data_IF_025937642916
#
_entry.id   IF_025937642916
#
_cell.length_a   1.000
_cell.length_b   1.000
_cell.length_c   1.000
_cell.angle_alpha   90.00
_cell.angle_beta   90.00
_cell.angle_gamma   90.00
#
_symmetry.space_group_name_H-M   'P 1'
#
loop_
_entity.id
_entity.type
_entity.pdbx_description
1 polymer ?
#
# COMPACT_ATOMS: atom_id res chain seq x y z
N UNK A 1 40.86 -19.82 39.33
CA UNK A 1 39.98 -18.41 39.31
C UNK A 1 40.47 -17.59 38.27
N UNK A 2 41.49 -17.39 37.86
CA UNK A 2 42.25 -16.34 36.81
C UNK A 2 41.85 -17.07 35.93
N UNK A 3 42.30 -18.15 34.90
CA UNK A 3 41.91 -18.84 33.66
C UNK A 3 40.42 -18.74 33.67
N UNK A 4 39.57 -19.08 34.39
CA UNK A 4 37.72 -19.15 34.40
C UNK A 4 37.74 -17.54 34.04
N UNK A 5 38.24 -16.70 34.44
CA UNK A 5 37.53 -15.31 34.03
C UNK A 5 38.06 -14.87 32.91
N UNK A 6 39.31 -15.14 32.28
CA UNK A 6 39.99 -14.87 31.25
C UNK A 6 38.87 -15.40 30.06
N UNK A 7 38.76 -17.28 30.09
CA UNK A 7 37.78 -17.76 29.28
C UNK A 7 36.51 -16.89 29.39
N UNK A 8 35.63 -16.45 30.44
CA UNK A 8 35.14 -15.75 30.35
C UNK A 8 34.54 -14.50 29.48
N UNK A 9 35.67 -13.71 30.00
CA UNK A 9 35.84 -12.23 29.00
C UNK A 9 36.13 -12.69 27.36
N UNK A 10 36.98 -13.33 27.20
CA UNK A 10 37.29 -13.99 25.97
C UNK A 10 35.78 -14.19 25.07
N UNK A 11 35.16 -15.13 25.73
CA UNK A 11 33.94 -15.39 25.25
C UNK A 11 32.74 -14.11 25.21
N UNK A 12 32.60 -13.66 26.23
CA UNK A 12 32.13 -12.36 26.02
C UNK A 12 32.31 -11.31 24.90
N UNK A 13 33.28 -11.50 25.06
CA UNK A 13 33.95 -10.60 23.36
C UNK A 13 33.36 -11.28 22.09
N UNK A 14 33.70 -12.54 21.94
CA UNK A 14 33.53 -13.24 20.85
C UNK A 14 31.91 -12.81 20.50
N UNK A 15 31.30 -12.92 21.52
CA UNK A 15 29.47 -12.60 21.33
C UNK A 15 29.31 -11.40 21.11
N UNK A 16 30.25 -10.17 21.53
CA UNK A 16 30.02 -8.94 21.34
C UNK A 16 30.64 -8.56 19.75
N UNK A 17 31.55 -9.24 19.36
CA UNK A 17 31.62 -9.34 18.00
C UNK A 17 30.62 -9.93 17.05
N UNK A 18 30.46 -10.99 17.34
CA UNK A 18 29.32 -11.81 16.60
C UNK A 18 28.12 -10.90 16.25
N UNK A 19 27.82 -10.11 17.40
CA UNK A 19 26.32 -9.59 17.37
C UNK A 19 26.48 -8.03 16.27
N UNK A 20 27.79 -7.39 16.75
CA UNK A 20 28.24 -6.16 16.01
C UNK A 20 28.26 -7.22 14.74
N UNK A 21 28.69 -8.15 14.54
CA UNK A 21 28.73 -8.20 12.71
C UNK A 21 27.12 -8.15 12.47
N UNK A 22 26.43 -8.85 13.07
CA UNK A 22 25.02 -9.20 12.28
C UNK A 22 24.16 -7.65 12.82
N UNK A 23 24.34 -6.95 13.76
CA UNK A 23 24.37 -5.62 13.64
C UNK A 23 24.98 -4.52 12.08
N UNK A 24 25.94 -5.25 11.65
CA UNK A 24 26.68 -4.46 10.87
C UNK A 24 25.99 -4.69 9.14
N UNK A 25 25.05 -5.62 9.31
CA UNK A 25 24.36 -5.78 7.47
C UNK A 25 23.16 -4.99 8.20
N UNK A 26 23.58 -3.62 7.84
CA UNK A 26 22.75 -2.51 7.80
C UNK A 26 21.60 -2.52 6.62
N UNK A 27 20.73 -2.98 6.05
CA UNK A 27 19.93 -3.25 5.09
C UNK A 27 20.36 -2.44 3.79
N UNK A 28 21.40 -2.94 3.21
CA UNK A 28 21.61 -2.47 1.62
C UNK A 28 20.07 -2.52 1.09
N UNK A 29 19.47 -1.79 0.74
CA UNK A 29 18.65 -1.85 -0.46
C UNK A 29 19.21 -3.02 -1.59
N UNK A 30 18.39 -4.00 -1.70
CA UNK A 30 19.42 -5.20 -2.99
C UNK A 30 18.49 -4.30 -4.16
N UNK A 31 20.39 -3.64 -4.73
CA UNK A 31 20.40 -3.22 -5.62
C UNK A 31 20.13 -3.70 -6.80
N UNK A 32 18.81 -5.06 -6.89
CA UNK A 32 19.02 -6.00 -7.77
C UNK A 32 18.78 -5.33 -9.16
N UNK A 33 18.91 -4.50 -9.08
CA UNK A 33 18.45 -3.68 -10.88
C UNK A 33 19.59 -4.75 -11.60
N UNK A 34 18.98 -5.17 -12.92
CA UNK A 34 19.66 -5.98 -14.20
C UNK A 34 21.22 -5.22 -14.15
N UNK A 35 22.80 -5.90 -14.64
CA UNK A 35 23.36 -4.77 -14.52
C UNK A 35 23.83 -4.60 -15.77
N UNK A 36 23.91 -3.15 -15.63
CA UNK A 36 24.04 -1.86 -16.82
C UNK A 36 22.85 -0.77 -16.80
N UNK A 37 21.56 -1.19 -16.19
CA UNK A 37 20.44 -0.40 -16.33
C UNK A 37 20.21 0.42 -14.76
N UNK A 38 19.86 1.49 -15.43
CA UNK A 38 19.76 2.58 -14.27
C UNK A 38 18.70 1.69 -12.74
N UNK A 39 19.55 2.33 -12.07
CA UNK A 39 18.66 1.28 -10.30
C UNK A 39 18.07 2.33 -9.68
N UNK A 40 17.66 3.29 -10.26
CA UNK A 40 17.05 4.71 -9.35
C UNK A 40 16.46 4.97 -10.10
N UNK A 41 14.97 5.81 -9.75
CA UNK A 41 13.88 7.09 -10.10
C UNK A 41 13.38 8.22 -8.89
N UNK A 42 14.47 9.42 -9.24
CA UNK A 42 14.71 10.01 -7.93
C UNK A 42 15.03 8.91 -6.52
N UNK A 43 14.45 9.18 -5.60
CA UNK A 43 14.47 8.00 -3.99
C UNK A 43 13.88 6.92 -4.27
N UNK A 44 13.76 5.96 -5.13
CA UNK A 44 13.21 4.87 -5.55
C UNK A 44 14.28 4.24 -6.27
N UNK A 45 14.42 3.14 -5.02
CA UNK A 45 15.50 2.09 -5.89
C UNK A 45 14.20 0.87 -6.77
N UNK A 46 15.15 0.66 -8.03
CA UNK A 46 14.48 -0.05 -8.91
C UNK A 46 14.60 -1.28 -8.95
N UNK A 47 14.16 -2.57 -8.52
CA UNK A 47 14.88 -4.12 -8.35
C UNK A 47 14.32 -4.83 -9.62
N UNK A 48 14.94 -5.52 -10.43
CA UNK A 48 14.99 -6.72 -11.30
C UNK A 48 13.74 -7.20 -10.58
N UNK A 49 12.57 -7.35 -11.05
CA UNK A 49 12.20 -7.67 -12.58
C UNK A 49 11.63 -6.22 -13.25
N UNK A 50 11.82 -5.01 -12.06
CA UNK A 50 11.40 -3.85 -12.79
C UNK A 50 12.73 -3.23 -13.48
N UNK A 51 12.43 -2.39 -14.35
CA UNK A 51 13.45 -1.78 -14.61
C UNK A 51 13.43 -0.66 -15.82
N UNK A 52 14.08 0.14 -15.88
CA UNK A 52 13.95 1.76 -16.64
C UNK A 52 14.78 1.38 -17.97
N UNK A 53 13.94 1.74 -18.69
CA UNK A 53 14.62 1.52 -20.05
C UNK A 53 14.86 0.28 -20.69
N UNK A 54 15.42 0.51 -22.44
CA UNK A 54 15.15 -0.44 -22.88
C UNK A 54 16.02 -2.30 -22.36
N UNK A 55 15.19 -3.00 -22.21
CA UNK A 55 15.66 -4.79 -22.03
C UNK A 55 16.07 -4.85 -20.24
N UNK A 56 15.94 -3.61 -19.48
CA UNK A 56 15.77 -3.53 -18.14
C UNK A 56 15.01 -4.45 -17.32
N UNK A 57 13.93 -4.19 -17.95
CA UNK A 57 12.60 -5.36 -16.99
C UNK A 57 12.20 -6.27 -17.75
N UNK A 58 11.55 -7.22 -16.97
CA UNK A 58 11.39 -8.83 -17.36
C UNK A 58 10.57 -8.99 -18.54
N UNK A 59 9.12 -7.71 -18.53
CA UNK A 59 8.62 -7.81 -20.08
C UNK A 59 7.91 -6.45 -19.56
N UNK A 60 6.88 -6.13 -20.71
CA UNK A 60 6.04 -4.53 -20.40
C UNK A 60 5.45 -4.72 -19.34
N UNK A 61 5.21 -5.82 -18.65
CA UNK A 61 4.23 -4.65 -16.89
C UNK A 61 5.32 -4.20 -16.43
N UNK A 62 6.39 -5.24 -16.33
CA UNK A 62 7.44 -4.65 -15.55
C UNK A 62 8.25 -3.08 -15.25
N UNK A 63 7.89 -2.58 -16.27
CA UNK A 63 8.59 -1.34 -17.24
C UNK A 63 8.25 -0.30 -16.29
N UNK A 64 8.98 0.27 -15.94
CA UNK A 64 9.13 1.66 -15.53
C UNK A 64 9.62 2.84 -15.95
N UNK A 65 8.54 3.57 -15.61
CA UNK A 65 8.81 5.07 -16.05
C UNK A 65 9.37 5.77 -14.72
N UNK A 66 10.31 6.41 -15.14
CA UNK A 66 10.99 7.93 -14.66
C UNK A 66 10.68 9.19 -15.36
N UNK A 67 10.14 9.90 -14.35
CA UNK A 67 9.65 11.40 -14.58
C UNK A 67 9.54 11.94 -13.67
N UNK A 68 11.18 12.73 -13.56
CA UNK A 68 11.60 13.80 -12.44
C UNK A 68 10.98 14.74 -12.28
N UNK A 69 10.22 15.54 -13.18
CA UNK A 69 8.92 16.57 -13.28
C UNK A 69 7.41 16.15 -12.23
N UNK A 70 7.63 14.73 -11.92
CA UNK A 70 6.50 13.91 -11.57
C UNK A 70 6.82 13.72 -10.20
N UNK A 71 5.58 13.91 -9.26
CA UNK A 71 5.08 13.69 -7.69
C UNK A 71 4.36 12.11 -7.25
N UNK A 72 4.87 11.39 -7.17
CA UNK A 72 5.90 11.06 -7.61
C UNK A 72 6.79 10.57 -8.52
N UNK A 73 8.00 10.62 -8.71
CA UNK A 73 8.66 10.52 -9.98
C UNK A 73 8.54 9.11 -11.01
N UNK A 74 8.61 8.30 -10.22
CA UNK A 74 8.31 6.63 -10.43
C UNK A 74 7.35 6.03 -10.94
N UNK A 75 6.50 5.19 -11.92
CA UNK A 75 5.43 4.84 -12.01
C UNK A 75 5.66 3.54 -13.16
N UNK A 76 4.98 2.85 -12.75
CA UNK A 76 4.47 1.47 -13.66
C UNK A 76 3.70 2.01 -14.88
N UNK A 77 4.33 1.70 -15.89
CA UNK A 77 4.47 2.40 -16.99
C UNK A 77 2.81 1.98 -17.49
N UNK A 78 2.60 0.90 -17.89
CA UNK A 78 1.49 0.01 -18.05
C UNK A 78 -0.05 -0.12 -17.62
N UNK A 79 0.50 0.55 -16.16
CA UNK A 79 -1.46 0.34 -15.42
C UNK A 79 -1.15 2.02 -14.94
N UNK A 80 -0.62 2.87 -15.60
CA UNK A 80 -0.33 3.88 -14.92
C UNK A 80 -0.30 4.30 -13.60
N UNK A 81 0.71 3.65 -12.32
CA UNK A 81 0.41 3.57 -11.03
C UNK A 81 1.80 3.92 -10.63
N UNK A 82 1.70 5.22 -9.48
CA UNK A 82 2.65 5.92 -8.95
C UNK A 82 3.57 5.01 -7.66
N UNK A 83 4.32 4.99 -7.80
CA UNK A 83 5.46 3.91 -6.83
C UNK A 83 6.06 4.66 -5.61
N UNK A 84 5.81 4.34 -5.03
CA UNK A 84 6.82 5.09 -3.88
C UNK A 84 7.90 4.49 -3.00
N UNK A 85 7.99 3.20 -3.32
CA UNK A 85 9.14 2.00 -3.11
C UNK A 85 8.65 0.57 -3.29
N UNK A 86 9.74 -0.09 -3.88
CA UNK A 86 9.66 -1.75 -3.82
C UNK A 86 10.33 -2.07 -2.89
N UNK A 87 9.76 -3.19 -2.03
CA UNK A 87 9.97 -3.23 -0.84
C UNK A 87 10.17 -5.38 -0.64
N UNK A 88 10.47 -5.79 0.44
CA UNK A 88 10.64 -6.82 0.61
C UNK A 88 10.44 -7.16 1.85
N UNK A 89 9.03 -8.62 2.21
CA UNK A 89 8.54 -8.68 3.69
C UNK A 89 9.48 -10.38 3.91
N UNK A 90 10.50 -10.36 4.80
CA UNK A 90 10.95 -11.44 5.38
C UNK A 90 10.51 -12.13 6.04
N UNK A 91 9.46 -11.51 6.64
CA UNK A 91 8.34 -12.36 7.40
C UNK A 91 7.25 -13.55 6.31
N UNK A 92 7.01 -13.14 4.71
CA UNK A 92 5.96 -13.93 4.28
C UNK A 92 6.56 -14.08 3.23
N UNK A 93 8.00 -13.86 3.02
CA UNK A 93 9.28 -14.29 2.08
C UNK A 93 8.66 -13.33 0.50
N UNK A 94 8.05 -12.35 0.31
CA UNK A 94 7.31 -12.14 -1.13
C UNK A 94 7.89 -10.27 -0.96
N UNK A 95 7.90 -10.05 -2.05
CA UNK A 95 8.42 -8.66 -2.90
C UNK A 95 6.43 -8.30 -3.04
N UNK A 96 6.83 -6.44 -2.63
CA UNK A 96 6.04 -5.92 -3.28
C UNK A 96 5.68 -4.42 -3.06
N UNK A 97 5.01 -3.90 -3.78
CA UNK A 97 5.34 -2.42 -3.89
C UNK A 97 4.19 -1.31 -3.50
N UNK A 98 4.60 -0.79 -2.18
CA UNK A 98 4.12 0.52 -2.18
C UNK A 98 3.67 1.66 -2.84
N UNK A 99 2.30 2.20 -3.29
CA UNK A 99 1.97 2.93 -4.54
C UNK A 99 1.10 3.62 -3.94
N UNK A 100 0.95 4.99 -5.09
CA UNK A 100 -0.45 5.99 -4.43
C UNK A 100 -1.75 5.19 -5.09
N UNK A 101 -2.55 4.77 -4.02
CA UNK A 101 -3.95 4.97 -4.30
C UNK A 101 -4.96 5.16 -4.18
N UNK A 102 -5.99 5.67 -5.30
CA UNK A 102 -6.90 6.62 -5.07
C UNK A 102 -7.95 6.70 -3.85
N UNK A 103 -8.30 8.15 -3.27
CA UNK A 103 -9.78 8.26 -2.42
C UNK A 103 -10.57 8.52 -3.12
N UNK A 104 -11.89 7.55 -2.82
CA UNK A 104 -12.69 7.80 -3.62
C UNK A 104 -13.75 8.55 -3.12
N UNK A 105 -14.31 9.60 -3.51
CA UNK A 105 -15.30 10.48 -2.64
C UNK A 105 -16.94 10.71 -2.87
N UNK A 106 -18.12 10.85 -2.60
CA UNK A 106 -19.17 11.20 -2.71
C UNK A 106 -19.97 12.13 -2.10
N UNK A 107 -20.60 13.11 -2.58
CA UNK A 107 -21.11 13.82 -2.00
C UNK A 107 -20.28 15.06 -1.22
N UNK A 108 -19.05 15.36 -1.47
CA UNK A 108 -17.89 16.36 -0.80
C UNK A 108 -17.44 17.75 -1.63
N UNK A 109 -18.79 18.58 -1.34
CA UNK A 109 -18.75 19.55 -2.30
C UNK A 109 -17.58 20.30 -2.10
N UNK A 110 -17.23 21.01 -3.00
CA UNK A 110 -15.75 21.55 -3.48
C UNK A 110 -14.50 20.55 -4.19
N UNK A 111 -14.92 19.22 -3.97
CA UNK A 111 -13.78 18.29 -4.42
C UNK A 111 -14.35 17.76 -5.56
N UNK A 112 -15.27 17.88 -5.60
CA UNK A 112 -15.88 17.10 -6.90
C UNK A 112 -15.18 17.06 -8.52
N UNK A 113 -14.46 18.12 -8.37
CA UNK A 113 -13.60 17.93 -10.02
C UNK A 113 -12.66 17.51 -10.04
N UNK A 114 -11.98 16.49 -8.87
CA UNK A 114 -10.51 15.80 -9.16
C UNK A 114 -11.32 14.07 -9.05
N UNK A 115 -12.71 13.83 -9.09
CA UNK A 115 -12.93 12.55 -8.73
C UNK A 115 -13.81 11.55 -10.06
N UNK A 116 -13.90 12.21 -11.21
CA UNK A 116 -13.96 11.43 -11.88
C UNK A 116 -13.23 10.02 -12.22
N UNK A 117 -14.12 9.23 -11.85
CA UNK A 117 -13.60 7.58 -12.10
C UNK A 117 -11.81 7.66 -12.47
N UNK A 118 -11.47 7.81 -10.85
CA UNK A 118 -10.19 6.64 -10.38
C UNK A 118 -10.40 5.12 -10.40
N UNK A 119 -11.25 4.64 -11.16
CA UNK A 119 -10.75 3.04 -11.13
C UNK A 119 -9.68 2.78 -11.37
N UNK A 120 -9.46 1.59 -10.41
CA UNK A 120 -7.92 1.01 -10.81
C UNK A 120 -8.03 -0.50 -11.57
N UNK A 121 -7.81 -0.47 -12.53
CA UNK A 121 -7.88 -1.90 -13.20
C UNK A 121 -6.29 -2.53 -13.53
N UNK A 122 -6.15 -3.81 -12.32
CA UNK A 122 -5.11 -4.33 -12.74
C UNK A 122 -5.49 -5.79 -13.31
N UNK A 123 -6.39 -6.33 -14.06
CA UNK A 123 -7.18 -7.13 -14.53
C UNK A 123 -5.89 -7.72 -15.76
N UNK A 124 -5.79 -9.03 -15.95
CA UNK A 124 -4.79 -9.48 -16.77
C UNK A 124 -3.10 -8.71 -16.73
N UNK A 125 -2.73 -8.15 -15.60
CA UNK A 125 -1.45 -7.89 -14.79
C UNK A 125 -1.21 -9.07 -14.05
N UNK A 126 0.10 -9.28 -13.94
CA UNK A 126 0.98 -9.82 -12.57
C UNK A 126 0.38 -9.06 -11.37
N UNK A 127 -0.33 -8.17 -11.22
CA UNK A 127 -0.86 -7.27 -10.15
C UNK A 127 -1.52 -7.53 -9.48
N UNK A 128 -1.64 -7.38 -8.11
CA UNK A 128 -2.89 -7.22 -7.09
C UNK A 128 -2.96 -6.58 -5.70
N UNK A 129 -3.91 -6.21 -5.20
CA UNK A 129 -3.64 -5.77 -4.19
C UNK A 129 -3.29 -6.66 -2.93
N UNK A 130 -2.49 -6.61 -1.98
CA UNK A 130 -1.94 -7.40 -1.43
C UNK A 130 -2.68 -7.55 0.04
N UNK A 131 -2.50 -8.80 0.27
CA UNK A 131 -3.70 -8.89 2.10
C UNK A 131 -3.73 -7.89 3.23
N UNK A 132 -2.54 -7.25 2.82
CA UNK A 132 -1.95 -6.64 3.81
C UNK A 132 -2.68 -5.37 4.30
N UNK A 133 -3.51 -5.38 2.72
CA UNK A 133 -4.20 -3.97 3.03
C UNK A 133 -5.35 -4.06 3.74
N UNK A 134 -6.14 -2.96 4.08
CA UNK A 134 -7.57 -3.00 4.55
C UNK A 134 -8.26 -1.84 3.43
N UNK A 135 -9.30 -2.26 3.58
CA UNK A 135 -10.58 -1.31 2.84
C UNK A 135 -11.57 -0.60 3.54
N UNK A 136 -10.83 0.95 3.67
CA UNK A 136 -11.69 1.67 4.76
C UNK A 136 -13.28 2.76 4.28
N UNK A 137 -13.87 2.80 4.94
CA UNK A 137 -15.04 3.62 4.37
C UNK A 137 -15.33 4.35 5.31
N UNK A 138 -15.92 5.55 4.96
CA UNK A 138 -16.09 7.01 6.19
C UNK A 138 -16.44 7.86 5.71
N UNK A 139 -17.10 8.52 6.50
CA UNK A 139 -18.24 9.19 6.35
C UNK A 139 -19.69 8.96 7.83
N UNK A 140 -20.80 9.57 7.34
CA UNK A 140 -21.75 9.25 8.22
C UNK A 140 -22.97 8.51 7.53
N UNK A 141 -23.14 7.94 8.53
CA UNK A 141 -24.37 6.91 7.93
C UNK A 141 -23.82 5.99 6.49
N UNK A 142 -22.78 6.21 6.04
CA UNK A 142 -21.95 5.38 5.50
C UNK A 142 -22.05 3.60 4.82
N UNK A 143 -22.37 3.40 3.77
CA UNK A 143 -22.32 2.10 3.20
C UNK A 143 -21.73 1.83 1.64
N UNK A 144 -20.36 1.84 1.40
CA UNK A 144 -19.66 1.91 0.79
C UNK A 144 -19.21 0.24 0.27
N UNK A 145 -19.10 -0.33 -1.08
CA UNK A 145 -19.20 -1.53 -1.61
C UNK A 145 -18.03 -1.18 -2.58
N UNK A 146 -17.05 -2.52 -2.46
CA UNK A 146 -16.23 -2.48 -3.63
C UNK A 146 -16.89 -2.81 -4.88
N UNK A 147 -16.88 -2.32 -5.65
CA UNK A 147 -17.35 -2.93 -7.15
C UNK A 147 -16.25 -3.36 -8.07
N UNK A 148 -16.95 -4.18 -8.84
CA UNK A 148 -16.05 -4.99 -9.80
C UNK A 148 -15.80 -6.62 -9.58
N UNK A 149 -15.99 -6.78 -8.08
CA UNK A 149 -15.86 -8.51 -7.81
C UNK A 149 -17.03 -9.07 -7.55
N UNK A 150 -17.23 -10.17 -8.35
CA UNK A 150 -18.11 -11.03 -8.30
C UNK A 150 -18.01 -12.47 -8.32
N UNK A 151 -18.45 -13.40 -7.49
CA UNK A 151 -19.67 -13.09 -6.41
C UNK A 151 -19.77 -12.48 -5.21
N UNK A 152 -17.94 -12.11 -5.21
CA UNK A 152 -18.37 -11.64 -3.47
C UNK A 152 -18.33 -10.59 -3.70
N UNK A 153 -19.47 -10.06 -2.49
CA UNK A 153 -19.34 -8.73 -2.37
C UNK A 153 -18.54 -8.04 -1.10
N UNK A 154 -18.06 -7.06 -1.57
CA UNK A 154 -16.92 -6.71 0.14
C UNK A 154 -17.54 -5.29 0.55
N UNK A 155 -17.87 -5.24 1.66
CA UNK A 155 -18.75 -3.50 1.95
C UNK A 155 -18.10 -3.37 3.32
N UNK A 156 -18.46 -2.16 3.64
CA UNK A 156 -18.24 -1.51 4.80
C UNK A 156 -19.60 -0.36 5.03
N UNK A 157 -20.13 -0.26 6.49
CA UNK A 157 -20.76 -0.14 6.37
C UNK A 157 -20.80 0.73 8.02
N UNK A 158 -21.16 2.44 8.24
CA UNK A 158 -21.01 3.19 9.14
C UNK A 158 -22.31 3.49 9.63
N UNK A 159 -22.11 4.12 11.11
CA UNK A 159 -23.87 4.36 11.36
C UNK A 159 -23.38 5.91 12.25
N UNK A 160 -23.90 6.69 12.65
CA UNK A 160 -24.29 7.77 13.86
C UNK A 160 -25.17 9.05 13.53
N UNK A 161 -25.38 9.56 14.64
CA UNK A 161 -25.96 10.30 14.91
C UNK A 161 -25.88 11.52 14.84
N UNK A 162 -26.83 12.63 13.73
CA UNK A 162 -26.33 13.80 13.42
C UNK A 162 -25.45 14.06 12.04
N UNK A 163 -25.02 15.21 12.06
CA UNK A 163 -23.98 15.79 10.82
C UNK A 163 -22.37 15.72 10.88
N UNK A 164 -22.34 14.66 11.75
CA UNK A 164 -20.93 14.82 11.82
C UNK A 164 -19.84 14.43 11.11
N UNK A 165 -19.00 15.28 10.26
CA UNK A 165 -17.80 15.00 10.05
C UNK A 165 -17.04 13.66 10.41
N UNK A 166 -16.56 13.12 10.09
CA UNK A 166 -15.35 12.31 10.93
C UNK A 166 -14.75 12.68 12.34
N UNK A 167 -14.97 12.26 13.08
CA UNK A 167 -14.07 12.37 14.61
C UNK A 167 -14.96 13.07 15.11
N UNK A 168 -15.71 13.09 16.08
CA UNK A 168 -15.53 13.20 17.41
C UNK A 168 -14.62 12.48 18.18
N UNK A 169 -13.72 13.07 18.31
CA UNK A 169 -12.43 12.60 19.14
C UNK A 169 -12.99 11.41 19.95
N UNK A 170 -12.34 10.49 19.44
CA UNK A 170 -12.58 8.93 19.96
C UNK A 170 -10.91 8.34 20.53
N UNK A 171 -10.52 8.43 21.37
CA UNK A 171 -8.68 8.67 22.40
C UNK A 171 -8.43 7.34 21.55
N UNK A 172 -8.87 6.24 21.00
CA UNK A 172 -8.56 5.20 20.70
C UNK A 172 -8.58 4.92 19.04
N UNK A 173 -8.60 6.06 17.96
CA UNK A 173 -8.22 6.03 17.02
C UNK A 173 -8.97 5.19 16.11
N UNK A 174 -10.40 4.39 16.87
CA UNK A 174 -10.51 3.37 16.15
C UNK A 174 -11.95 3.57 15.13
N UNK A 175 -11.43 2.92 13.96
CA UNK A 175 -12.55 2.82 13.29
C UNK A 175 -13.81 1.73 13.41
N UNK A 176 -14.44 1.92 13.97
CA UNK A 176 -14.91 0.41 14.02
C UNK A 176 -16.72 0.58 14.21
N UNK A 177 -17.04 1.14 13.04
CA UNK A 177 -18.80 1.54 12.76
C UNK A 177 -18.91 2.50 12.75
N UNK A 178 -18.51 3.70 14.00
CA UNK A 178 -19.03 4.84 14.26
C UNK A 178 -18.22 6.11 13.08
N UNK A 179 -19.12 6.66 12.56
CA UNK A 179 -18.46 7.95 11.35
C UNK A 179 -17.13 6.74 10.19
N UNK A 180 -16.62 5.80 10.73
CA UNK A 180 -16.27 4.70 9.49
C UNK A 180 -16.06 3.70 9.78
N UNK A 181 -15.78 3.22 9.23
CA UNK A 181 -15.73 1.48 9.37
C UNK A 181 -14.11 1.09 8.60
N UNK A 182 -14.10 -0.40 8.69
CA UNK A 182 -12.67 -1.05 8.52
C UNK A 182 -13.09 -2.39 7.86
N UNK A 183 -12.48 -3.06 6.73
CA UNK A 183 -12.63 -4.60 6.31
C UNK A 183 -11.35 -5.14 5.97
N UNK A 184 -11.32 -6.10 5.63
CA UNK A 184 -10.19 -6.69 4.58
C UNK A 184 -10.80 -6.74 3.02
N UNK A 185 -9.63 -7.10 2.57
CA UNK A 185 -9.96 -7.03 1.05
C UNK A 185 -9.94 -8.92 0.81
N UNK A 186 -10.63 -8.90 -0.59
CA UNK A 186 -10.39 -9.97 -0.88
C UNK A 186 -8.89 -10.55 -1.42
N UNK A 187 -8.40 -11.62 -1.25
CA UNK A 187 -7.22 -12.06 -1.56
C UNK A 187 -7.05 -12.01 -3.15
N UNK A 188 -6.11 -11.78 -3.81
CA UNK A 188 -5.73 -11.03 -5.09
C UNK A 188 -6.91 -10.05 -5.99
N UNK A 189 -7.22 -8.91 -5.44
CA UNK A 189 -8.07 -8.07 -5.75
C UNK A 189 -7.11 -7.47 -6.62
N UNK A 190 -7.48 -7.13 -8.17
CA UNK A 190 -7.05 -6.83 -9.19
C UNK A 190 -7.96 -5.57 -9.97
N UNK A 191 -9.08 -5.15 -9.27
CA UNK A 191 -9.97 -3.93 -9.94
C UNK A 191 -10.39 -3.39 -8.19
N UNK A 192 -10.42 -2.02 -8.10
CA UNK A 192 -10.53 -1.44 -6.75
C UNK A 192 -11.39 -0.23 -7.77
N UNK A 193 -12.79 0.18 -7.18
CA UNK A 193 -13.35 1.23 -7.53
C UNK A 193 -14.70 0.65 -6.31
N UNK A 194 -15.03 1.88 -5.68
CA UNK A 194 -15.90 1.99 -4.69
C UNK A 194 -17.03 2.48 -4.78
N UNK A 195 -18.56 1.85 -4.64
CA UNK A 195 -19.55 2.84 -4.63
C UNK A 195 -20.54 3.03 -3.77
N UNK A 196 -21.22 3.74 -3.11
CA UNK A 196 -21.81 3.88 -1.99
C UNK A 196 -23.23 4.12 -2.07
N UNK A 197 -23.95 3.33 -1.45
CA UNK A 197 -25.00 3.01 -1.23
C UNK A 197 -26.04 4.27 -0.32
N UNK A 198 -26.98 4.57 -1.00
CA UNK A 198 -27.87 5.33 -0.15
C UNK A 198 -28.79 4.91 0.66
N UNK A 199 -28.74 5.06 2.40
CA UNK A 199 -29.53 4.74 3.40
C UNK A 199 -30.22 5.97 3.33
N UNK A 200 -31.44 5.27 3.19
CA UNK A 200 -33.01 6.25 3.27
C UNK A 200 -33.19 7.25 4.44
N UNK A 201 -32.15 7.35 5.07
CA UNK A 201 -32.00 8.35 6.36
C UNK A 201 -32.30 9.47 6.04
N UNK A 202 -33.27 10.32 6.68
CA UNK A 202 -34.36 11.87 6.61
C UNK A 202 -32.67 12.56 7.04
N UNK A 203 -31.42 12.74 6.50
CA UNK A 203 -30.38 13.81 6.94
C UNK A 203 -29.92 14.04 6.17
N UNK A 204 -28.66 15.22 6.13
CA UNK A 204 -27.89 15.82 5.76
C UNK A 204 -26.73 14.55 5.05
N UNK A 205 -26.45 14.45 3.71
CA UNK A 205 -25.56 13.29 3.59
C UNK A 205 -24.03 14.56 3.07
N UNK A 206 -23.74 14.16 4.60
CA UNK A 206 -22.36 14.13 4.29
C UNK A 206 -21.31 13.72 3.26
N UNK A 207 -20.57 14.50 3.20
CA UNK A 207 -19.12 13.82 2.87
C UNK A 207 -18.74 12.43 2.92
N UNK A 208 -19.08 11.67 1.84
CA UNK A 208 -18.02 10.03 2.40
C UNK A 208 -16.97 9.72 0.85
N UNK A 209 -16.11 8.60 1.89
CA UNK A 209 -14.42 8.36 1.42
C UNK A 209 -14.76 6.58 1.40
N UNK A 210 -13.65 6.46 0.41
CA UNK A 210 -13.48 4.92 0.43
C UNK A 210 -12.35 4.44 -0.08
N UNK A 211 -11.47 3.74 0.39
CA UNK A 211 -10.33 3.74 -0.20
C UNK A 211 -9.59 2.22 0.34
N UNK A 212 -8.49 1.93 -0.37
CA UNK A 212 -7.49 0.62 0.10
C UNK A 212 -6.23 0.94 0.28
N UNK A 213 -5.63 0.70 1.50
CA UNK A 213 -4.80 1.45 2.49
C UNK A 213 -3.85 0.49 3.22
N UNK A 214 -2.45 0.47 2.91
CA UNK A 214 -1.65 -0.23 4.11
C UNK A 214 -1.92 -0.05 5.18
N UNK A 215 -1.94 -1.05 6.11
CA UNK A 215 -2.43 -1.37 7.36
C UNK A 215 -1.59 -0.81 8.34
N UNK A 216 -0.25 -1.06 7.90
CA UNK A 216 0.97 -1.17 8.29
C UNK A 216 0.86 0.91 8.53
N UNK A 217 0.77 1.57 7.74
CA UNK A 217 0.96 2.68 7.35
C UNK A 217 0.17 3.55 7.74
N UNK A 218 -1.19 3.15 8.02
CA UNK A 218 -2.79 3.43 9.20
C UNK A 218 -1.92 3.99 10.03
N UNK A 219 -1.48 2.78 10.57
CA UNK A 219 -1.49 2.45 12.22
C UNK A 219 -0.23 3.79 13.02
N UNK A 220 0.99 3.61 12.09
CA UNK A 220 1.88 4.98 12.38
C UNK A 220 1.86 6.33 11.65
N UNK A 221 1.41 6.45 10.51
CA UNK A 221 0.82 7.55 10.29
C UNK A 221 -0.12 8.57 10.08
N UNK A 222 -1.35 7.93 10.35
CA UNK A 222 -2.51 8.35 11.05
C UNK A 222 -2.69 8.25 12.23
N UNK A 223 -2.71 9.94 13.07
CA UNK A 223 -3.24 9.84 14.38
C UNK A 223 -4.63 10.31 14.49
N UNK A 224 -4.93 11.29 13.69
CA UNK A 224 -6.44 11.74 14.11
C UNK A 224 -7.03 10.87 12.69
N UNK A 225 -8.47 10.09 12.55
CA UNK A 225 -9.20 10.05 11.19
C UNK A 225 -9.59 11.21 10.26
N UNK A 226 -9.91 12.26 11.24
CA UNK A 226 -10.24 13.15 10.46
C UNK A 226 -9.17 13.46 9.23
N UNK A 227 -8.00 13.37 9.61
CA UNK A 227 -6.41 13.90 9.09
C UNK A 227 -6.85 12.95 7.18
N UNK A 228 -7.54 11.75 7.14
CA UNK A 228 -7.92 11.01 6.07
C UNK A 228 -9.11 11.83 4.95
N UNK A 229 -9.74 12.86 5.69
CA UNK A 229 -10.57 13.47 4.89
C UNK A 229 -9.59 14.28 3.68
N UNK A 230 -8.27 15.00 4.20
CA UNK A 230 -8.30 15.98 3.38
C UNK A 230 -6.95 15.06 2.11
N UNK A 231 -7.14 13.75 1.97
CA UNK A 231 -6.46 13.28 0.81
C UNK A 231 -6.97 12.51 -0.14
N UNK A 232 -6.42 12.73 -1.17
CA UNK A 232 -7.34 13.03 -2.49
C UNK A 232 -6.59 10.86 -2.77
N UNK A 233 -5.41 10.65 -2.38
CA UNK A 233 -4.69 9.41 -2.31
C UNK A 233 -3.92 8.99 -1.19
N UNK A 234 -3.70 7.57 -0.91
CA UNK A 234 -3.21 6.91 0.03
C UNK A 234 -2.44 5.58 -0.56
N UNK A 235 -1.18 5.38 0.71
CA UNK A 235 -0.27 4.26 0.34
C UNK A 235 -0.94 3.10 0.41
N UNK A 236 -1.10 2.17 -1.04
CA UNK A 236 -1.16 0.84 -0.68
C UNK A 236 -0.31 0.17 -1.10
N UNK A 237 -0.16 -1.33 -0.67
CA UNK A 237 0.75 -2.11 -1.06
C UNK A 237 -0.08 -3.13 -2.36
N UNK A 238 1.11 -3.44 -2.97
CA UNK A 238 0.32 -4.35 -4.59
C UNK A 238 1.54 -5.89 -4.70
N UNK A 239 0.96 -6.28 -4.33
CA UNK A 239 1.82 -7.96 -4.25
C UNK A 239 1.83 -8.29 -6.24
N UNK A 240 2.69 -9.03 -6.29
CA UNK A 240 2.93 -9.57 -7.84
C UNK A 240 3.42 -11.09 -8.18
N UNK A 241 2.75 -11.74 -8.96
CA UNK A 241 2.83 -13.31 -9.29
C UNK A 241 2.94 -13.47 -10.76
N UNK A 242 3.93 -14.21 -11.42
CA UNK A 242 3.95 -14.64 -12.60
C UNK A 242 3.15 -16.19 -12.75
N UNK A 243 2.79 -16.25 -13.94
CA UNK A 243 2.04 -17.48 -13.97
C UNK A 243 3.24 -18.27 -14.04
N UNK A 244 2.76 -19.95 -13.49
CA UNK A 244 3.61 -20.79 -13.43
C UNK A 244 4.21 -21.22 -15.09
N UNK A 245 5.45 -21.58 -15.14
CA UNK A 245 6.11 -21.62 -16.20
C UNK A 245 6.91 -20.35 -16.88
N UNK A 246 7.04 -19.27 -15.98
CA UNK A 246 8.23 -18.12 -16.18
C UNK A 246 9.06 -18.55 -14.96
N UNK A 247 10.03 -18.77 -15.98
CA UNK A 247 11.52 -19.57 -15.23
C UNK A 247 12.33 -17.58 -14.68
N UNK A 248 12.38 -17.64 -13.60
CA UNK A 248 12.70 -16.14 -12.52
C UNK A 248 14.24 -16.67 -12.64
N UNK A 249 14.33 -18.02 -12.65
CA UNK A 249 15.67 -18.72 -11.78
C UNK A 249 16.77 -18.32 -12.56
N UNK A 250 17.03 -17.78 -13.58
CA UNK A 250 18.23 -17.63 -14.41
C UNK A 250 18.87 -16.46 -14.54
N UNK A 251 18.35 -15.69 -13.50
CA UNK A 251 18.99 -13.99 -13.45
C UNK A 251 19.15 -14.00 -11.87
N UNK A 252 20.51 -14.23 -11.53
CA UNK A 252 21.34 -14.31 -10.03
C UNK A 252 22.51 -13.80 -10.29
#
# INVERSE_FOLDING_TARGET
MVVIIALSFTFLLLLIINIALVLATTSTAISGAKDWCKDSCGNVSVPYPFGIGPDCFLNSWFEVSCNESSTPPTILKKINMEVFNFSYDLGYGREYLRVKSPVILHNCSGRERETKNQTVDLTGSPFFYSGRNKFIAAGCNNKALISGIKPRIVGCESTCNGDTLFGTSNPNKTCNGSTCCETVIPSYLQTFNASFESKTSSGPQGCKLAFVVDEEWLNFNITNPSDLLNMDSVPALIDWALPKGINTTYFK
#
